data_IF_706243723768
#
_entry.id   IF_706243723768
#
_cell.length_a   1.000
_cell.length_b   1.000
_cell.length_c   1.000
_cell.angle_alpha   90.00
_cell.angle_beta   90.00
_cell.angle_gamma   90.00
#
_symmetry.space_group_name_H-M   'P 1'
#
loop_
_entity.id
_entity.type
_entity.pdbx_description
1 polymer ?
#
# COMPACT_ATOMS: atom_id res chain seq x y z
N UNK A 1 -4.14 0.84 -14.91
CA UNK A 1 -4.70 0.29 -12.95
C UNK A 1 -5.04 -0.88 -13.36
N UNK A 2 -4.78 -2.14 -14.05
CA UNK A 2 -5.32 -3.21 -14.40
C UNK A 2 -6.44 -3.58 -13.63
N UNK A 3 -6.46 -4.33 -12.26
CA UNK A 3 -6.90 -4.47 -11.37
C UNK A 3 -8.11 -4.02 -10.87
N UNK A 4 -8.26 -2.77 -10.95
CA UNK A 4 -9.02 -1.63 -10.19
C UNK A 4 -10.14 -1.37 -11.74
N UNK A 5 -9.30 -1.32 -12.70
CA UNK A 5 -10.36 -1.34 -13.80
C UNK A 5 -10.90 -2.80 -14.35
N UNK A 6 -10.37 -3.97 -13.78
CA UNK A 6 -11.10 -5.39 -14.05
C UNK A 6 -12.37 -5.04 -13.05
N UNK A 7 -11.81 -4.71 -11.76
CA UNK A 7 -12.89 -4.87 -10.72
C UNK A 7 -14.41 -3.83 -10.95
N UNK A 8 -13.86 -2.96 -11.80
CA UNK A 8 -15.01 -2.10 -12.30
C UNK A 8 -15.98 -2.43 -13.46
N UNK A 9 -14.77 -3.05 -14.32
CA UNK A 9 -15.67 -3.63 -15.30
C UNK A 9 -16.06 -5.37 -15.00
N UNK A 10 -16.14 -5.79 -14.15
CA UNK A 10 -16.64 -7.32 -13.42
C UNK A 10 -17.92 -6.68 -12.35
N UNK A 11 -17.91 -5.32 -11.88
CA UNK A 11 -18.82 -4.68 -11.12
C UNK A 11 -19.65 -4.34 -12.18
N UNK A 12 -19.57 -3.55 -13.45
CA UNK A 12 -20.25 -3.17 -14.42
C UNK A 12 -21.08 -4.18 -15.22
N UNK A 13 -20.46 -5.31 -15.37
CA UNK A 13 -21.14 -6.79 -16.08
C UNK A 13 -22.17 -7.21 -14.85
N UNK A 14 -21.54 -7.71 -13.77
CA UNK A 14 -22.34 -7.79 -12.56
C UNK A 14 -24.48 -6.76 -12.59
N UNK A 15 -23.99 -5.60 -12.49
CA UNK A 15 -25.20 -4.82 -12.82
C UNK A 15 -26.19 -4.92 -14.08
N UNK A 16 -25.38 -5.01 -14.97
CA UNK A 16 -25.87 -5.12 -16.35
C UNK A 16 -26.91 -6.87 -16.53
N UNK A 17 -26.36 -7.52 -15.54
CA UNK A 17 -26.76 -8.90 -15.05
C UNK A 17 -28.17 -8.64 -14.53
N UNK A 18 -27.70 -8.08 -13.32
CA UNK A 18 -28.84 -7.82 -12.33
C UNK A 18 -30.05 -6.99 -12.94
N UNK A 19 -29.24 -5.92 -13.88
CA UNK A 19 -30.71 -5.06 -14.17
C UNK A 19 -30.50 -4.47 -15.98
N UNK A 20 -31.06 -6.22 -16.90
CA UNK A 20 -30.67 -5.78 -17.74
C UNK A 20 -31.43 -4.63 -18.80
N UNK A 21 -32.78 -3.94 -18.41
CA UNK A 21 -33.10 -2.61 -18.84
C UNK A 21 -32.58 -1.59 -18.54
N UNK A 22 -31.80 -1.39 -17.35
CA UNK A 22 -31.06 -0.31 -17.02
C UNK A 22 -29.93 0.08 -17.18
N UNK A 23 -29.24 1.50 -17.66
CA UNK A 23 -28.18 2.08 -17.78
C UNK A 23 -27.28 1.88 -16.55
N UNK A 24 -26.27 1.09 -16.51
CA UNK A 24 -25.32 1.02 -15.01
C UNK A 24 -25.02 2.79 -15.14
N UNK A 25 -25.26 3.00 -13.80
CA UNK A 25 -24.66 4.69 -13.68
C UNK A 25 -23.54 4.40 -12.80
N UNK A 26 -22.63 5.68 -12.68
CA UNK A 26 -21.71 6.03 -11.77
C UNK A 26 -21.63 5.51 -10.44
N UNK A 27 -23.01 6.26 -10.16
CA UNK A 27 -22.61 6.19 -8.49
C UNK A 27 -23.09 4.78 -7.92
N UNK A 28 -23.91 3.53 -9.06
CA UNK A 28 -23.73 2.77 -8.68
C UNK A 28 -22.55 1.65 -8.44
N UNK A 29 -21.38 1.84 -9.73
CA UNK A 29 -20.37 1.55 -9.48
C UNK A 29 -19.34 1.70 -8.56
N UNK A 30 -19.78 3.35 -7.98
CA UNK A 30 -19.21 3.83 -6.84
C UNK A 30 -19.62 3.45 -5.68
N UNK A 31 -20.77 2.70 -5.48
CA UNK A 31 -21.11 2.20 -4.29
C UNK A 31 -21.09 0.70 -4.43
N UNK A 32 -20.69 -0.06 -5.41
CA UNK A 32 -20.58 -1.23 -5.20
C UNK A 32 -18.81 -1.74 -5.56
N UNK A 33 -17.97 -0.96 -5.36
CA UNK A 33 -16.68 -0.90 -5.79
C UNK A 33 -16.27 0.11 -4.50
N UNK A 34 -17.06 0.57 -3.42
CA UNK A 34 -16.91 1.22 -2.27
C UNK A 34 -15.66 2.51 -3.25
N UNK A 35 -15.51 3.05 -4.14
CA UNK A 35 -14.79 4.46 -4.70
C UNK A 35 -15.19 5.53 -5.00
N UNK A 36 -15.01 6.47 -4.37
CA UNK A 36 -15.02 7.80 -5.14
C UNK A 36 -15.93 7.82 -6.22
N UNK A 37 -17.07 8.47 -6.40
CA UNK A 37 -17.62 8.24 -8.69
C UNK A 37 -16.44 9.28 -9.38
N UNK A 38 -15.41 10.22 -8.95
CA UNK A 38 -14.43 10.70 -9.21
C UNK A 38 -13.12 9.56 -9.45
N UNK A 39 -13.26 8.98 -8.83
CA UNK A 39 -12.26 7.62 -9.11
C UNK A 39 -12.29 6.73 -10.34
N UNK A 40 -13.93 6.43 -10.31
CA UNK A 40 -14.81 5.93 -11.37
C UNK A 40 -14.89 6.34 -12.27
N UNK A 41 -14.81 7.65 -12.74
CA UNK A 41 -14.61 8.58 -14.10
C UNK A 41 -13.25 8.88 -14.19
N UNK A 42 -12.58 8.89 -13.69
CA UNK A 42 -11.29 8.63 -13.72
C UNK A 42 -10.30 7.35 -14.16
N UNK A 43 -10.98 6.57 -14.31
CA UNK A 43 -10.78 5.07 -14.71
C UNK A 43 -11.57 5.13 -15.95
N UNK A 44 -12.60 5.57 -16.44
CA UNK A 44 -12.91 5.62 -17.74
C UNK A 44 -12.36 6.75 -18.34
N UNK A 45 -11.77 7.57 -18.30
CA UNK A 45 -11.39 9.01 -18.69
C UNK A 45 -9.72 9.03 -19.26
N UNK A 46 -9.26 7.90 -18.17
CA UNK A 46 -7.55 8.21 -18.03
C UNK A 46 -6.97 6.97 -18.10
N UNK A 47 -6.43 6.03 -18.95
CA UNK A 47 -5.57 4.80 -18.99
C UNK A 47 -4.08 5.16 -18.36
N UNK A 48 -4.06 6.14 -18.71
CA UNK A 48 -2.25 6.65 -18.22
C UNK A 48 -1.87 7.42 -17.52
N UNK A 49 -2.72 7.33 -15.94
CA UNK A 49 -2.07 8.39 -14.98
C UNK A 49 -1.30 7.32 -13.89
N UNK A 50 0.01 8.27 -14.03
CA UNK A 50 1.07 8.00 -12.95
C UNK A 50 0.08 8.08 -11.40
N UNK A 51 0.41 7.12 -10.96
CA UNK A 51 -0.39 7.40 -9.09
C UNK A 51 0.70 8.06 -8.64
N UNK A 52 0.93 8.98 -7.48
CA UNK A 52 1.48 9.16 -6.60
C UNK A 52 1.58 7.65 -5.41
N UNK A 53 2.63 7.46 -4.81
CA UNK A 53 2.68 6.60 -3.29
C UNK A 53 1.70 6.91 -2.63
N UNK A 54 1.00 8.15 -2.76
CA UNK A 54 -0.13 8.38 -1.41
C UNK A 54 -1.61 8.46 -1.92
N UNK A 55 -1.45 8.07 -3.36
CA UNK A 55 -2.67 7.22 -3.57
C UNK A 55 -2.72 5.60 -3.37
N UNK A 56 -1.86 5.53 -2.91
CA UNK A 56 -1.68 3.81 -2.44
C UNK A 56 -1.79 3.49 -1.09
N UNK A 57 -1.21 4.02 -0.37
CA UNK A 57 -1.67 3.90 1.17
C UNK A 57 -1.02 5.59 1.41
N UNK A 58 -2.49 6.18 2.42
CA UNK A 58 -1.62 7.32 2.15
C UNK A 58 -0.99 7.46 3.86
N UNK A 59 -1.43 6.31 4.47
CA UNK A 59 -0.78 5.97 6.23
C UNK A 59 0.84 5.40 6.39
N UNK A 60 1.26 5.12 5.18
CA UNK A 60 2.32 4.07 4.96
C UNK A 60 3.43 6.11 4.18
N UNK A 61 2.69 6.37 3.52
CA UNK A 61 3.59 7.60 2.91
C UNK A 61 3.60 8.43 4.20
N UNK A 62 2.40 8.85 4.94
CA UNK A 62 2.87 10.34 5.95
C UNK A 62 4.10 9.48 6.72
N UNK A 63 3.71 8.14 7.15
CA UNK A 63 4.91 7.69 8.38
C UNK A 63 6.14 7.52 7.54
N UNK A 64 6.07 7.47 6.28
CA UNK A 64 8.08 7.52 5.56
C UNK A 64 8.09 9.02 5.75
N UNK A 65 7.59 9.53 5.12
CA UNK A 65 7.41 11.43 5.26
C UNK A 65 7.63 11.66 6.85
N UNK A 66 7.19 11.10 7.80
CA UNK A 66 7.57 11.57 9.45
C UNK A 66 9.07 10.71 9.77
N UNK A 67 9.24 10.02 9.10
CA UNK A 67 10.69 8.91 9.39
C UNK A 67 11.93 9.89 8.37
N UNK A 68 11.78 10.52 7.08
CA UNK A 68 12.90 10.95 6.16
C UNK A 68 12.93 12.24 6.42
N UNK A 69 11.61 13.11 6.36
CA UNK A 69 11.78 14.34 5.79
C UNK A 69 12.63 15.50 7.46
N UNK A 70 13.45 16.08 7.43
CA UNK A 70 14.25 16.40 8.54
C UNK A 70 13.27 18.04 9.20
N UNK A 71 12.03 17.91 8.12
CA UNK A 71 11.46 19.37 8.80
C UNK A 71 10.46 18.77 9.88
N UNK A 72 10.40 17.24 10.08
CA UNK A 72 9.57 17.02 10.99
C UNK A 72 10.48 16.08 11.98
N UNK A 73 11.98 16.25 12.04
CA UNK A 73 12.76 15.78 13.42
C UNK A 73 13.11 17.02 14.15
N UNK A 74 13.41 16.33 15.36
CA UNK A 74 13.79 17.46 16.99
C UNK A 74 15.20 17.38 16.81
N UNK A 75 15.25 18.55 16.60
CA UNK A 75 16.48 19.59 16.24
C UNK A 75 17.03 18.67 17.37
N UNK A 76 17.30 18.53 18.34
CA UNK A 76 18.37 17.64 19.55
C UNK A 76 18.40 16.37 19.34
N UNK A 77 17.66 15.78 18.85
CA UNK A 77 17.96 14.39 18.64
C UNK A 77 18.36 13.93 17.06
N UNK A 78 17.99 14.48 16.89
CA UNK A 78 17.55 14.57 14.81
C UNK A 78 16.83 12.78 14.39
N UNK A 79 15.65 13.26 15.08
CA UNK A 79 14.90 11.58 15.31
C UNK A 79 13.29 12.71 15.07
N UNK A 80 12.36 11.44 14.25
CA UNK A 80 11.00 12.18 14.09
C UNK A 80 10.53 12.99 15.29
N UNK A 81 10.08 13.95 15.46
CA UNK A 81 9.60 14.64 16.37
C UNK A 81 8.13 14.96 16.87
N UNK A 82 8.04 14.67 17.99
CA UNK A 82 6.78 14.91 18.22
C UNK A 82 5.52 16.15 18.02
N UNK A 83 4.42 16.04 17.33
CA UNK A 83 3.99 16.85 16.27
C UNK A 83 2.75 17.41 16.78
N UNK A 84 2.47 18.44 16.94
CA UNK A 84 1.53 19.35 17.71
C UNK A 84 0.65 18.91 15.87
N UNK A 85 -0.98 18.30 16.95
CA UNK A 85 -1.78 18.10 15.78
C UNK A 85 -2.30 19.27 14.51
N UNK A 86 -2.36 20.28 15.06
CA UNK A 86 -2.90 21.88 14.54
C UNK A 86 -1.69 22.75 14.92
N UNK A 87 -1.63 23.81 13.73
CA UNK A 87 -0.78 24.95 14.04
C UNK A 87 0.19 25.33 12.97
N UNK A 88 0.81 26.39 13.15
CA UNK A 88 1.37 27.18 11.67
C UNK A 88 2.68 26.29 11.05
N UNK A 89 3.49 25.67 11.91
CA UNK A 89 4.62 24.63 11.69
C UNK A 89 5.07 23.47 12.62
N UNK A 90 5.59 22.94 11.79
CA UNK A 90 5.71 21.34 12.34
C UNK A 90 5.00 20.91 13.10
N UNK A 91 3.77 20.69 12.53
CA UNK A 91 2.21 19.96 12.68
C UNK A 91 2.29 18.71 11.96
N UNK A 92 1.25 17.72 12.69
CA UNK A 92 0.71 16.85 12.14
C UNK A 92 0.00 17.12 10.68
N UNK A 93 -1.11 18.00 11.19
CA UNK A 93 -1.43 18.74 9.82
C UNK A 93 -0.92 18.63 8.66
N UNK A 94 0.23 19.58 8.46
CA UNK A 94 1.02 19.79 7.50
C UNK A 94 2.26 18.50 7.17
N UNK A 95 2.32 17.90 7.81
CA UNK A 95 2.63 16.30 7.30
C UNK A 95 1.65 15.43 6.59
N UNK A 96 1.08 15.65 6.70
CA UNK A 96 -0.52 14.93 6.15
C UNK A 96 -0.69 15.47 5.10
N UNK A 97 -0.77 16.72 4.77
CA UNK A 97 -0.88 17.75 3.64
C UNK A 97 0.31 17.38 2.68
N UNK A 98 1.38 17.07 3.00
CA UNK A 98 2.80 17.46 2.34
C UNK A 98 2.67 15.61 1.92
N UNK A 99 2.57 14.99 2.42
CA UNK A 99 3.11 13.45 1.92
C UNK A 99 1.36 12.34 1.60
N UNK A 100 0.15 13.14 1.92
CA UNK A 100 -1.27 12.81 1.38
C UNK A 100 -2.25 13.65 0.42
N UNK A 101 -1.59 15.03 0.63
CA UNK A 101 -2.68 16.00 -0.45
C UNK A 101 -3.59 16.38 0.27
N UNK A 102 -4.68 17.26 -0.50
CA UNK A 102 -5.56 17.00 -0.11
C UNK A 102 -7.01 16.13 -0.29
N UNK A 103 -6.50 15.02 -0.51
CA UNK A 103 -7.75 13.53 -0.82
C UNK A 103 -8.01 12.93 1.04
N UNK A 104 -6.85 13.65 1.54
CA UNK A 104 -7.13 12.83 3.27
C UNK A 104 -6.43 14.03 4.19
N UNK A 105 -7.64 14.07 5.29
CA UNK A 105 -8.15 14.88 6.07
C UNK A 105 -7.16 14.87 7.43
N UNK A 106 -6.52 15.31 7.86
CA UNK A 106 -5.61 15.25 9.32
C UNK A 106 -6.01 14.31 10.49
N UNK A 107 -7.40 14.70 10.71
CA UNK A 107 -8.60 13.96 11.46
C UNK A 107 -8.36 12.20 10.95
N UNK A 108 -8.89 11.92 9.85
CA UNK A 108 -9.02 10.58 9.17
C UNK A 108 -7.65 9.99 9.51
N UNK A 109 -5.84 10.75 8.79
CA UNK A 109 -4.98 9.82 9.24
C UNK A 109 -4.78 9.73 10.36
N UNK A 110 -4.98 10.36 11.72
CA UNK A 110 -4.36 10.48 12.91
C UNK A 110 -5.57 9.08 12.94
N UNK A 111 -6.76 9.06 13.42
CA UNK A 111 -7.52 7.83 13.57
C UNK A 111 -7.29 6.47 12.72
N UNK A 112 -6.64 6.62 12.34
CA UNK A 112 -6.09 5.42 11.62
C UNK A 112 -4.43 4.88 11.82
N UNK A 113 -3.95 6.02 11.89
CA UNK A 113 -2.59 5.60 12.88
C UNK A 113 -2.62 5.33 14.13
N UNK A 114 -3.66 5.82 15.00
CA UNK A 114 -4.38 5.05 16.04
C UNK A 114 -4.99 4.25 16.12
N UNK A 115 -5.63 3.73 15.17
CA UNK A 115 -5.90 2.77 16.18
C UNK A 115 -4.79 0.96 15.17
N UNK A 116 -4.37 1.76 14.11
CA UNK A 116 -2.52 0.62 13.52
C UNK A 116 -1.67 0.75 14.82
N UNK A 117 -1.99 1.22 15.66
CA UNK A 117 -0.67 1.55 16.48
C UNK A 117 0.41 2.23 16.56
N UNK A 118 0.91 2.79 15.28
CA UNK A 118 1.82 3.50 14.20
C UNK A 118 2.06 4.95 15.50
N UNK A 119 1.31 5.30 15.58
CA UNK A 119 1.65 6.70 17.00
C UNK A 119 0.54 6.85 18.05
N UNK A 120 0.89 7.69 18.97
CA UNK A 120 -0.04 7.85 20.49
C UNK A 120 -0.45 9.78 20.36
N UNK A 121 -1.32 9.53 21.05
CA UNK A 121 -1.37 10.98 21.73
C UNK A 121 -0.33 11.55 23.35
N UNK A 122 -0.31 12.13 23.24
CA UNK A 122 0.83 12.71 24.15
C UNK A 122 0.38 14.46 24.42
N UNK A 123 1.23 15.13 25.64
CA UNK A 123 1.21 16.44 25.93
C UNK A 123 -0.91 16.39 25.92
N UNK A 124 -1.36 15.93 26.97
CA UNK A 124 -2.90 15.77 27.14
C UNK A 124 -3.66 15.73 25.64
N UNK A 125 -2.98 14.81 24.79
CA UNK A 125 -4.05 14.98 23.75
C UNK A 125 -3.87 15.72 22.66
N UNK A 126 -2.64 16.86 22.78
CA UNK A 126 -2.31 17.97 21.65
C UNK A 126 -1.25 17.52 20.66
N UNK A 127 -0.20 16.51 20.68
CA UNK A 127 0.85 16.34 20.14
C UNK A 127 0.39 14.60 19.85
N UNK A 128 1.07 14.42 18.90
CA UNK A 128 1.23 13.23 17.79
C UNK A 128 3.01 12.75 18.09
N UNK A 129 3.02 11.37 18.42
CA UNK A 129 4.02 11.04 18.99
C UNK A 129 4.11 9.46 17.75
N UNK A 130 5.24 9.52 17.12
CA UNK A 130 5.85 8.41 16.37
C UNK A 130 6.01 7.06 16.79
N UNK A 131 5.23 5.61 16.74
CA UNK A 131 5.54 4.60 17.89
C UNK A 131 6.17 3.46 17.04
N UNK A 132 6.17 3.51 15.28
CA UNK A 132 6.63 2.73 14.58
C UNK A 132 5.95 3.36 13.27
N UNK A 133 7.49 3.47 12.77
CA UNK A 133 7.53 4.22 11.23
C UNK A 133 6.85 3.11 10.35
N UNK A 134 7.07 1.58 10.61
CA UNK A 134 6.65 0.73 9.29
C UNK A 134 5.03 0.94 9.88
N UNK A 135 4.05 0.88 8.88
CA UNK A 135 2.69 0.45 8.43
C UNK A 135 1.99 -0.87 8.53
N UNK A 136 1.60 -1.25 9.56
CA UNK A 136 1.63 -2.58 9.79
C UNK A 136 0.19 -2.50 9.70
N UNK A 137 -1.19 -2.44 9.06
CA UNK A 137 -2.20 -3.03 9.85
C UNK A 137 -2.52 -3.82 10.96
N UNK A 138 -2.69 -2.94 12.14
CA UNK A 138 -2.71 -3.67 13.71
C UNK A 138 -4.42 -4.22 13.96
N UNK A 139 -5.34 -4.21 12.76
CA UNK A 139 -6.46 -4.77 12.71
C UNK A 139 -7.31 -5.13 11.69
N UNK A 140 -7.64 -5.93 11.59
CA UNK A 140 -8.16 -6.52 10.03
C UNK A 140 -9.34 -5.87 9.43
N UNK A 141 -9.19 -4.41 9.12
CA UNK A 141 -9.57 -3.81 8.40
C UNK A 141 -9.67 -4.63 7.05
N UNK A 142 -10.55 -5.33 6.34
CA UNK A 142 -10.27 -6.22 5.22
C UNK A 142 -10.50 -5.37 4.30
N UNK A 143 -10.87 -4.15 4.33
CA UNK A 143 -10.44 -2.75 3.08
C UNK A 143 -9.20 -2.55 3.08
N UNK A 144 -7.82 -2.54 3.90
CA UNK A 144 -6.97 -2.46 3.42
C UNK A 144 -5.48 -3.83 3.66
N UNK A 145 -6.48 -4.87 3.78
CA UNK A 145 -6.33 -6.12 3.25
C UNK A 145 -6.51 -6.29 1.79
N UNK A 146 -7.86 -5.71 1.25
CA UNK A 146 -8.00 -5.38 -0.17
C UNK A 146 -7.05 -4.28 -1.00
N UNK A 147 -7.14 -3.29 -0.66
CA UNK A 147 -6.21 -2.31 -0.62
C UNK A 147 -4.86 -3.07 -0.92
N UNK A 148 -3.76 -3.26 -0.25
CA UNK A 148 -2.97 -3.98 0.03
C UNK A 148 -2.34 -4.74 -1.29
N UNK A 149 -3.51 -5.90 -1.24
CA UNK A 149 -3.71 -6.87 -2.14
C UNK A 149 -3.90 -6.62 -3.59
N UNK A 150 -4.69 -5.39 -4.23
CA UNK A 150 -4.83 -4.59 -5.09
C UNK A 150 -3.32 -4.13 -5.58
N UNK A 151 -2.97 -3.81 -4.86
CA UNK A 151 -1.42 -3.14 -5.19
C UNK A 151 -0.68 -4.09 -5.54
N UNK A 152 -0.50 -5.00 -5.11
CA UNK A 152 0.46 -6.15 -5.14
C UNK A 152 0.13 -7.08 -6.28
N UNK A 153 -1.25 -7.14 -6.77
CA UNK A 153 -1.54 -7.91 -7.68
C UNK A 153 -1.50 -6.89 -9.31
N UNK A 154 -1.68 -5.67 -9.10
CA UNK A 154 -1.19 -4.53 -9.73
C UNK A 154 0.22 -4.48 -10.20
N UNK A 155 1.06 -4.51 -9.08
CA UNK A 155 2.70 -4.13 -9.33
C UNK A 155 3.37 -5.87 -9.97
N UNK A 156 2.78 -6.96 -9.93
CA UNK A 156 2.54 -8.57 -10.41
C UNK A 156 1.91 -7.98 -12.11
N UNK A 157 1.05 -7.59 -11.98
CA UNK A 157 0.61 -7.17 -13.65
C UNK A 157 1.49 -6.43 -14.50
N UNK A 158 2.13 -5.42 -13.56
CA UNK A 158 3.03 -4.58 -14.41
C UNK A 158 4.16 -5.48 -15.09
N UNK A 159 4.79 -6.15 -13.88
CA UNK A 159 5.63 -7.08 -14.20
C UNK A 159 5.54 -8.29 -15.09
N UNK A 160 4.49 -8.95 -15.16
CA UNK A 160 3.80 -9.50 -16.55
C UNK A 160 3.78 -9.08 -17.70
N UNK A 161 3.20 -8.18 -18.01
CA UNK A 161 3.13 -7.00 -19.08
C UNK A 161 4.32 -6.40 -19.37
N UNK A 162 5.47 -6.49 -18.74
CA UNK A 162 6.98 -6.14 -18.83
C UNK A 162 7.32 -6.85 -19.39
N UNK A 163 7.74 -7.99 -18.78
CA UNK A 163 8.20 -9.73 -18.94
C UNK A 163 7.80 -10.16 -20.26
N UNK A 164 6.00 -9.94 -20.56
CA UNK A 164 5.50 -10.41 -22.04
C UNK A 164 5.83 -9.46 -22.99
N UNK A 165 5.81 -8.16 -23.13
CA UNK A 165 5.73 -7.10 -24.41
C UNK A 165 7.55 -7.13 -24.09
N UNK A 166 8.51 -7.15 -23.53
CA UNK A 166 9.85 -7.14 -23.40
C UNK A 166 10.26 -7.76 -25.16
N UNK A 167 11.47 -7.04 -25.79
CA UNK A 167 12.56 -7.58 -26.60
C UNK A 167 13.62 -8.20 -25.95
N UNK A 168 13.58 -9.69 -26.02
CA UNK A 168 14.81 -10.41 -25.65
C UNK A 168 16.28 -9.84 -26.04
N UNK A 169 16.42 -9.47 -26.63
CA UNK A 169 17.80 -8.45 -26.90
C UNK A 169 18.01 -7.26 -26.55
N UNK A 170 17.01 -6.69 -25.74
CA UNK A 170 17.11 -5.22 -25.35
C UNK A 170 16.99 -4.85 -23.80
N UNK A 171 15.83 -5.75 -23.35
CA UNK A 171 15.48 -5.55 -22.11
C UNK A 171 15.49 -6.74 -21.19
N UNK A 172 16.15 -6.72 -20.12
CA UNK A 172 16.21 -8.00 -19.31
C UNK A 172 14.25 -7.86 -18.83
N UNK A 173 14.27 -9.31 -18.03
CA UNK A 173 13.08 -9.75 -17.58
C UNK A 173 13.11 -9.01 -16.59
N UNK A 174 12.26 -8.46 -16.14
CA UNK A 174 12.12 -8.00 -14.01
C UNK A 174 11.65 -9.56 -13.82
N UNK A 175 12.31 -9.42 -12.04
CA UNK A 175 12.08 -10.79 -11.57
C UNK A 175 10.79 -10.87 -11.50
N UNK A 176 10.47 -12.64 -11.85
CA UNK A 176 9.02 -12.60 -11.16
C UNK A 176 9.11 -14.39 -11.03
N UNK A 177 9.31 -14.85 -9.66
CA UNK A 177 9.25 -16.06 -9.36
C UNK A 177 8.27 -16.68 -8.38
N UNK A 178 8.02 -17.64 -8.44
CA UNK A 178 7.09 -18.05 -6.86
C UNK A 178 7.43 -19.75 -6.67
N UNK A 179 7.80 -19.89 -5.86
CA UNK A 179 8.11 -21.27 -5.08
C UNK A 179 6.67 -21.90 -4.46
N UNK A 180 6.23 -23.12 -4.26
CA UNK A 180 5.45 -23.91 -3.27
C UNK A 180 6.39 -25.26 -3.05
N UNK A 181 5.87 -26.09 -2.47
CA UNK A 181 6.06 -27.31 -1.83
C UNK A 181 4.45 -28.22 -1.57
N UNK A 182 4.18 -29.23 -1.86
CA UNK A 182 3.55 -30.32 -1.63
C UNK A 182 3.92 -31.38 -0.48
N UNK A 183 5.17 -31.41 -0.13
CA UNK A 183 5.43 -32.45 0.54
C UNK A 183 6.03 -31.64 2.29
N UNK A 184 5.29 -31.22 3.00
CA UNK A 184 5.29 -30.50 4.02
C UNK A 184 4.54 -31.21 5.02
N UNK A 185 5.08 -31.62 5.90
CA UNK A 185 4.11 -32.61 6.82
C UNK A 185 3.30 -31.69 7.68
N UNK A 186 2.08 -31.71 7.73
CA UNK A 186 1.09 -31.02 8.50
C UNK A 186 1.72 -30.64 10.10
N UNK A 187 2.38 -31.44 10.72
CA UNK A 187 2.81 -31.03 12.12
C UNK A 187 4.42 -30.58 11.41
N UNK A 188 4.84 -30.05 10.87
CA UNK A 188 5.65 -29.44 10.81
C UNK A 188 5.39 -27.67 10.50
N UNK A 189 4.24 -27.90 10.52
CA UNK A 189 3.81 -26.68 9.89
C UNK A 189 3.86 -25.20 10.39
N UNK A 190 3.67 -25.05 11.83
CA UNK A 190 4.09 -23.70 12.77
C UNK A 190 5.83 -23.75 12.81
N UNK A 191 6.60 -24.83 12.63
CA UNK A 191 8.00 -24.83 12.74
C UNK A 191 8.72 -24.09 11.73
N UNK A 192 7.44 -24.40 9.93
CA UNK A 192 8.13 -23.89 8.34
C UNK A 192 7.58 -22.28 8.84
N UNK A 193 5.89 -22.12 9.36
CA UNK A 193 5.60 -21.01 9.63
C UNK A 193 6.85 -19.57 10.14
N UNK A 194 7.05 -20.12 11.31
CA UNK A 194 8.15 -19.37 11.84
C UNK A 194 9.54 -19.37 11.51
N UNK A 195 10.00 -19.99 10.48
CA UNK A 195 11.30 -20.40 9.78
C UNK A 195 11.23 -19.15 8.59
N UNK A 196 10.20 -19.69 7.82
CA UNK A 196 9.57 -18.70 6.79
C UNK A 196 9.66 -17.14 7.04
N UNK A 197 9.42 -17.18 7.94
CA UNK A 197 9.21 -15.31 8.32
C UNK A 197 10.30 -14.73 8.86
N UNK A 198 11.02 -15.46 9.93
CA UNK A 198 12.56 -14.88 10.07
C UNK A 198 13.15 -14.92 9.11
N UNK A 199 13.37 -16.00 8.00
CA UNK A 199 13.94 -15.74 6.24
C UNK A 199 13.59 -14.32 5.46
N UNK A 200 12.53 -14.42 5.60
CA UNK A 200 11.60 -13.48 4.94
C UNK A 200 11.97 -11.72 5.29
N UNK A 201 11.66 -11.57 6.77
CA UNK A 201 12.27 -10.65 7.39
C UNK A 201 13.27 -9.93 7.10
N UNK A 202 14.18 -11.10 7.62
CA UNK A 202 16.04 -10.83 7.34
C UNK A 202 16.12 -10.03 5.94
N UNK A 203 15.28 -11.12 4.89
CA UNK A 203 15.79 -10.45 3.44
C UNK A 203 15.12 -8.82 3.28
N UNK A 204 13.77 -8.57 3.91
CA UNK A 204 13.39 -7.39 3.52
C UNK A 204 13.95 -7.01 4.42
N UNK A 205 14.82 -6.58 5.46
CA UNK A 205 15.79 -5.62 5.89
C UNK A 205 17.30 -5.91 5.37
N UNK A 206 17.71 -6.50 4.29
CA UNK A 206 18.67 -6.21 3.61
C UNK A 206 18.34 -5.43 2.23
N UNK A 207 17.39 -5.94 1.69
CA UNK A 207 16.80 -4.84 0.37
C UNK A 207 16.16 -3.31 0.99
N UNK A 208 15.20 -3.28 1.88
CA UNK A 208 15.47 -1.99 2.30
C UNK A 208 16.61 -1.05 2.59
N UNK A 209 17.23 -1.65 3.80
CA UNK A 209 19.05 -1.35 3.40
C UNK A 209 19.62 -0.87 2.09
N UNK A 210 19.22 -1.65 1.48
CA UNK A 210 20.19 -1.55 -0.09
C UNK A 210 19.21 -0.14 -0.81
N UNK A 211 17.71 -0.39 -0.81
CA UNK A 211 17.19 0.82 -1.41
C UNK A 211 17.14 2.42 -1.36
N UNK A 212 17.59 2.10 0.45
CA UNK A 212 17.82 3.50 1.59
C UNK A 212 19.01 3.77 0.76
N UNK A 213 20.17 2.89 0.70
CA UNK A 213 21.17 3.05 0.06
C UNK A 213 21.36 3.93 -1.09
N UNK A 214 20.51 3.76 -2.16
CA UNK A 214 20.41 4.07 -3.35
C UNK A 214 19.63 5.65 -3.57
N UNK A 215 18.67 5.85 -2.34
CA UNK A 215 18.08 7.15 -2.55
C UNK A 215 18.48 8.16 -2.34
N UNK A 216 18.50 8.90 -2.88
CA UNK A 216 19.21 10.47 -2.82
C UNK A 216 18.15 11.53 -2.23
N UNK A 217 18.78 12.57 -1.83
CA UNK A 217 17.92 13.69 -1.52
C UNK A 217 17.26 14.66 -2.75
N UNK A 218 15.80 14.88 -2.64
CA UNK A 218 14.91 14.93 -3.33
C UNK A 218 15.49 16.51 -4.24
N UNK A 219 16.42 16.14 -5.34
CA UNK A 219 16.90 17.31 -5.72
C UNK A 219 16.78 17.09 -7.76
N UNK A 220 16.15 15.97 -8.42
CA UNK A 220 16.33 16.26 -9.63
C UNK A 220 14.95 15.26 -10.34
N UNK A 221 14.54 16.21 -11.14
CA UNK A 221 13.40 15.72 -11.78
C UNK A 221 13.17 14.31 -12.55
N UNK A 222 14.55 13.56 -12.51
CA UNK A 222 14.87 12.12 -13.01
C UNK A 222 14.39 10.92 -12.15
N UNK A 223 13.97 11.18 -11.63
CA UNK A 223 13.62 9.93 -10.44
C UNK A 223 12.78 8.35 -11.01
N UNK A 224 13.33 6.91 -10.63
CA UNK A 224 12.01 6.51 -11.03
C UNK A 224 11.64 5.88 -9.59
N UNK A 225 10.69 4.61 -9.58
CA UNK A 225 9.56 4.63 -8.87
C UNK A 225 10.31 2.77 -8.69
N UNK A 226 10.71 2.75 -7.82
CA UNK A 226 11.54 1.11 -8.11
C UNK A 226 10.40 0.13 -6.52
N UNK A 227 9.90 -1.00 -6.52
CA UNK A 227 9.04 -1.46 -5.82
C UNK A 227 9.07 -2.84 -5.80
N UNK A 228 9.93 -3.40 -4.46
CA UNK A 228 9.49 -5.05 -4.05
C UNK A 228 8.74 -5.41 -3.27
N UNK A 229 7.80 -6.70 -3.66
CA UNK A 229 6.69 -6.72 -2.65
C UNK A 229 6.93 -8.36 -2.27
N UNK A 230 6.27 -8.71 -1.23
CA UNK A 230 6.85 -10.11 -0.59
C UNK A 230 5.41 -10.38 -0.14
N UNK A 231 5.05 -11.69 -0.61
CA UNK A 231 4.11 -12.59 0.11
C UNK A 231 4.01 -13.88 0.40
N UNK A 232 3.26 -14.37 1.31
CA UNK A 232 3.21 -15.61 2.07
C UNK A 232 1.60 -16.18 1.97
N UNK A 233 1.54 -17.48 1.18
CA UNK A 233 0.32 -17.87 0.80
C UNK A 233 0.42 -19.94 1.48
N UNK A 234 -0.74 -20.01 1.81
CA UNK A 234 -0.49 -21.98 1.75
C UNK A 234 -2.35 -22.19 1.63
N UNK A 235 -2.66 -23.42 1.23
CA UNK A 235 -3.81 -23.81 0.72
C UNK A 235 -4.25 -24.94 1.39
N UNK A 236 -4.90 -24.76 2.48
CA UNK A 236 -5.19 -25.63 3.34
C UNK A 236 -6.61 -27.26 2.38
N UNK A 237 -5.57 -27.73 1.78
CA UNK A 237 -6.85 -28.68 1.10
C UNK A 237 -6.89 -30.25 1.82
N UNK A 238 -8.11 -29.90 2.37
CA UNK A 238 -8.46 -31.03 3.83
C UNK A 238 -9.77 -30.65 4.25
N UNK A 239 -10.94 -30.71 3.64
CA UNK A 239 -12.20 -31.06 4.12
C UNK A 239 -12.46 -32.40 2.90
N UNK A 240 -12.27 -33.66 2.97
CA UNK A 240 -13.13 -34.67 2.11
C UNK A 240 -14.01 -34.91 3.38
N UNK A 241 -15.39 -34.36 2.50
CA UNK A 241 -16.59 -34.56 3.45
C UNK A 241 -16.95 -35.65 2.34
N UNK A 242 -17.00 -37.34 3.28
CA UNK A 242 -18.44 -38.08 2.88
C UNK A 242 -18.62 -38.38 1.50
#
# INVERSE_FOLDING_TARGET
NLIREIYVEEAREYLEEQNPDRKVTRSALALICGMDGRAIKSFEENTDRQYAPSDVCSEAAILEMWNKDESFFDAASDKPADLLIHGPHGTFQRLVSRAAGRAVTPQTALERLLESGNVRLVDNETRVRLIDPWYMPVEASERTAIEAGSFAISRLGKSILHNTKRSSEVTPAWLQQDRWSTGIPRERLELVRADIRAVLQKHIEQVEGYMEHQEHKPYERTECSIGVGWYYWEDEQGSVDG
#
